data_IF_131633192095
#
_entry.id   IF_131633192095
#
_cell.length_a   1.000
_cell.length_b   1.000
_cell.length_c   1.000
_cell.angle_alpha   90.00
_cell.angle_beta   90.00
_cell.angle_gamma   90.00
#
_symmetry.space_group_name_H-M   'P 1'
#
loop_
_entity.id
_entity.type
_entity.pdbx_description
1 polymer ?
#
# COMPACT_ATOMS: atom_id res chain seq x y z
N UNK A 1 -4.18 9.44 20.47
CA UNK A 1 -2.84 9.30 21.01
C UNK A 1 -2.19 8.38 19.64
N UNK A 2 -1.25 8.33 19.33
CA UNK A 2 -0.60 8.01 17.95
C UNK A 2 0.00 6.23 18.86
N UNK A 3 0.01 6.42 19.91
CA UNK A 3 1.31 5.28 20.68
C UNK A 3 0.39 4.01 20.17
N UNK A 4 -0.66 3.50 19.56
CA UNK A 4 -1.54 2.63 19.66
C UNK A 4 -1.36 1.95 18.41
N UNK A 5 -1.16 3.09 17.43
CA UNK A 5 -1.22 2.64 16.00
C UNK A 5 0.08 1.67 15.38
N UNK A 6 1.31 1.98 15.79
CA UNK A 6 2.81 1.41 15.87
C UNK A 6 2.71 0.06 16.45
N UNK A 7 2.14 -1.05 15.53
CA UNK A 7 2.33 -2.20 16.00
C UNK A 7 3.16 -3.42 15.77
N UNK A 8 3.63 -4.32 16.04
CA UNK A 8 4.77 -5.95 15.50
C UNK A 8 5.06 -5.22 14.17
N UNK A 9 4.14 -5.69 12.92
CA UNK A 9 4.42 -5.84 12.00
C UNK A 9 3.70 -4.82 10.66
N UNK A 10 2.64 -3.63 11.52
CA UNK A 10 2.12 -2.33 10.07
C UNK A 10 2.56 -1.72 11.47
N UNK A 11 2.00 -0.21 10.61
CA UNK A 11 0.92 0.89 11.33
C UNK A 11 -0.49 0.54 10.76
N UNK A 12 -1.53 0.35 11.98
CA UNK A 12 -2.78 0.54 11.45
C UNK A 12 -3.95 1.12 12.97
N UNK A 13 -4.40 1.46 12.29
CA UNK A 13 -5.73 2.72 13.47
C UNK A 13 -6.91 3.12 13.12
N UNK A 14 -7.51 3.79 13.42
CA UNK A 14 -8.94 4.05 13.35
C UNK A 14 -8.93 5.35 12.63
N UNK A 15 -9.48 5.37 11.44
CA UNK A 15 -8.97 6.63 10.45
C UNK A 15 -9.90 7.79 11.16
N UNK A 16 -9.46 9.24 11.05
CA UNK A 16 -9.35 10.07 11.93
C UNK A 16 -9.27 9.99 13.23
N UNK A 17 -9.40 9.64 14.12
CA UNK A 17 -9.56 9.66 15.60
C UNK A 17 -8.07 9.27 15.70
N UNK A 18 -7.29 7.91 14.86
CA UNK A 18 -5.99 8.01 15.35
C UNK A 18 -5.08 8.01 14.17
N UNK A 19 -5.50 7.95 12.54
CA UNK A 19 -5.05 8.09 11.48
C UNK A 19 -5.75 9.39 11.21
N UNK A 20 -5.38 10.58 11.48
CA UNK A 20 -5.55 11.44 11.09
C UNK A 20 -4.60 12.70 10.32
N UNK A 21 -5.40 13.84 9.89
CA UNK A 21 -3.92 14.72 8.79
C UNK A 21 -2.62 14.65 9.30
N UNK A 22 -2.94 15.37 10.82
CA UNK A 22 -1.57 15.33 11.65
C UNK A 22 -0.60 14.38 11.65
N UNK A 23 -1.52 12.79 12.47
CA UNK A 23 -0.34 11.97 12.39
C UNK A 23 0.10 11.34 10.76
N UNK A 24 -0.80 11.18 10.09
CA UNK A 24 -0.36 10.41 8.69
C UNK A 24 0.58 11.66 7.87
N UNK A 25 0.68 12.65 8.45
CA UNK A 25 1.42 13.71 7.35
C UNK A 25 2.85 13.35 8.33
N UNK A 26 2.70 13.92 9.31
CA UNK A 26 4.23 13.20 9.88
C UNK A 26 4.93 11.31 9.79
N UNK A 27 3.71 11.02 9.77
CA UNK A 27 4.34 9.28 9.74
C UNK A 27 5.21 9.36 7.87
N UNK A 28 4.09 10.24 6.70
CA UNK A 28 4.25 10.30 5.69
C UNK A 28 6.09 11.02 5.52
N UNK A 29 6.64 11.88 6.50
CA UNK A 29 7.64 12.73 6.58
C UNK A 29 8.92 11.90 6.96
N UNK A 30 8.53 11.17 8.38
CA UNK A 30 9.31 10.22 8.56
C UNK A 30 10.05 8.80 7.98
N UNK A 31 8.72 8.63 7.44
CA UNK A 31 8.78 7.20 6.61
C UNK A 31 10.06 7.92 5.18
N UNK A 32 9.83 8.86 4.85
CA UNK A 32 10.48 9.32 3.78
C UNK A 32 11.92 9.70 4.39
N UNK A 33 11.92 10.51 5.27
CA UNK A 33 13.31 10.44 5.89
C UNK A 33 14.68 9.17 6.04
N UNK A 34 13.65 8.22 6.47
CA UNK A 34 14.47 6.81 6.64
C UNK A 34 14.27 6.57 5.14
N UNK A 35 13.63 6.15 4.46
CA UNK A 35 14.33 5.98 2.75
C UNK A 35 15.39 6.44 2.37
N UNK A 36 14.73 7.57 2.88
CA UNK A 36 16.18 8.79 1.62
C UNK A 36 17.79 8.12 2.55
N UNK A 37 17.64 8.14 3.87
CA UNK A 37 18.92 7.79 4.59
C UNK A 37 19.06 6.32 4.72
N UNK A 38 18.13 5.60 3.81
CA UNK A 38 18.24 4.01 3.39
C UNK A 38 19.06 3.61 2.08
N UNK A 39 19.15 4.92 1.67
CA UNK A 39 19.32 5.15 -0.04
C UNK A 39 18.07 4.50 -0.82
N UNK A 40 16.83 4.84 -0.48
CA UNK A 40 16.02 4.97 -1.44
C UNK A 40 15.55 5.94 -2.42
N UNK A 41 15.35 5.40 -3.39
CA UNK A 41 14.96 6.78 -4.67
C UNK A 41 14.06 6.74 -5.04
N UNK A 42 13.21 5.49 -5.37
CA UNK A 42 12.33 5.34 -5.90
C UNK A 42 11.51 4.58 -4.76
N UNK A 43 10.03 5.38 -4.75
CA UNK A 43 9.04 4.85 -3.99
C UNK A 43 7.42 4.59 -4.57
N UNK A 44 6.90 3.33 -4.61
CA UNK A 44 5.88 3.38 -4.90
C UNK A 44 4.68 3.68 -3.82
N UNK A 45 3.24 4.07 -3.90
CA UNK A 45 2.32 3.98 -2.96
C UNK A 45 0.96 3.84 -3.51
N UNK A 46 0.35 2.42 -3.18
CA UNK A 46 -0.64 2.08 -3.51
C UNK A 46 -1.50 1.47 -2.30
N UNK A 47 -3.15 1.44 -2.61
CA UNK A 47 -4.23 1.84 -1.75
C UNK A 47 -5.61 0.72 -1.84
N UNK A 48 -5.34 0.03 -0.67
CA UNK A 48 -7.45 -0.55 -0.76
C UNK A 48 -8.20 0.15 -1.02
N UNK A 49 -9.43 -0.68 -1.35
CA UNK A 49 -10.66 -0.20 -2.18
C UNK A 49 -11.81 0.59 -0.68
N UNK A 50 -10.77 0.86 0.49
CA UNK A 50 -11.36 1.72 1.62
C UNK A 50 -12.06 3.08 1.43
N UNK A 51 -13.02 3.83 1.56
CA UNK A 51 -13.18 4.93 1.42
C UNK A 51 -12.29 5.78 2.23
N UNK A 52 -11.58 5.46 2.94
CA UNK A 52 -10.30 6.24 4.05
C UNK A 52 -9.65 6.28 2.89
N UNK A 53 -8.85 5.59 2.17
CA UNK A 53 -7.68 5.21 1.66
C UNK A 53 -7.38 6.59 0.33
N UNK A 54 -8.46 7.60 -0.06
CA UNK A 54 -7.76 8.85 -0.81
C UNK A 54 -7.56 9.91 0.37
N UNK A 55 -8.10 9.77 1.10
CA UNK A 55 -7.65 11.32 2.20
C UNK A 55 -6.16 10.65 3.00
N UNK A 56 -6.08 9.68 3.23
CA UNK A 56 -4.94 8.70 3.92
C UNK A 56 -3.59 8.97 2.52
N UNK A 57 -4.23 8.91 1.91
CA UNK A 57 -3.17 8.53 0.46
C UNK A 57 -2.36 10.67 0.51
N UNK A 58 -3.15 11.30 0.32
CA UNK A 58 -3.03 12.54 0.27
C UNK A 58 -2.47 13.11 1.65
N UNK A 59 -2.33 12.87 2.49
CA UNK A 59 -1.76 13.44 3.80
C UNK A 59 -0.90 12.63 3.80
N UNK A 60 -0.43 10.89 3.62
CA UNK A 60 1.13 10.09 3.86
C UNK A 60 2.00 10.95 2.43
N UNK A 61 1.33 11.47 1.12
CA UNK A 61 2.28 11.85 -0.16
C UNK A 61 2.77 13.30 0.34
N UNK A 62 1.61 14.31 1.10
CA UNK A 62 2.46 15.24 1.43
C UNK A 62 3.23 15.06 2.33
N UNK A 63 3.39 14.42 3.21
CA UNK A 63 4.88 14.16 4.33
C UNK A 63 5.47 13.49 3.62
N UNK A 64 5.74 12.48 3.02
CA UNK A 64 6.60 12.19 1.81
C UNK A 64 7.64 13.03 1.15
N UNK A 65 6.59 14.16 0.29
CA UNK A 65 6.59 14.93 -0.52
C UNK A 65 7.76 16.46 0.10
N UNK A 66 7.29 16.09 1.55
CA UNK A 66 8.30 16.67 2.61
C UNK A 66 9.36 16.42 2.96
N UNK A 67 9.70 15.40 2.84
CA UNK A 67 11.17 14.71 2.78
C UNK A 67 11.99 14.76 1.83
N UNK A 68 11.34 15.02 0.12
CA UNK A 68 11.45 15.11 -1.08
C UNK A 68 12.16 13.31 -1.42
N UNK A 69 11.42 12.42 -1.51
CA UNK A 69 11.60 11.43 -2.22
C UNK A 69 10.58 11.10 -3.01
N UNK A 70 11.25 10.65 -4.07
CA UNK A 70 10.29 10.25 -5.64
C UNK A 70 9.43 9.22 -5.46
N UNK A 71 7.75 10.11 -5.66
CA UNK A 71 6.97 9.24 -5.20
C UNK A 71 6.18 8.59 -6.60
N UNK A 72 5.74 6.97 -6.50
CA UNK A 72 4.38 6.71 -7.77
C UNK A 72 3.23 6.25 -7.15
N UNK A 73 2.53 6.75 -7.71
CA UNK A 73 1.23 6.22 -7.36
C UNK A 73 0.52 5.05 -8.54
N UNK A 74 0.61 4.05 -7.80
CA UNK A 74 0.39 2.57 -8.70
C UNK A 74 -1.40 2.43 -8.57
N UNK A 75 -2.15 3.18 -7.61
CA UNK A 75 -3.79 3.42 -7.82
C UNK A 75 -4.11 2.15 -6.89
N UNK A 76 -5.42 1.76 -7.09
CA UNK A 76 -6.32 0.84 -6.07
C UNK A 76 -6.11 -0.23 -6.81
N UNK A 77 -5.37 -1.29 -5.81
CA UNK A 77 -4.72 -2.43 -6.14
C UNK A 77 -4.94 -3.25 -4.97
N UNK A 78 -4.44 -4.68 -4.92
CA UNK A 78 -3.88 -5.72 -3.68
C UNK A 78 -2.64 -5.53 -3.11
N UNK A 79 -2.80 -5.77 -2.25
CA UNK A 79 -1.03 -5.94 -1.70
C UNK A 79 -0.45 -5.98 -2.42
N UNK A 80 -0.55 -7.73 -2.86
CA UNK A 80 0.60 -8.41 -3.42
C UNK A 80 1.21 -8.00 -4.76
N UNK A 81 0.15 -6.90 -5.42
CA UNK A 81 0.94 -5.87 -6.73
C UNK A 81 1.73 -4.76 -5.89
N UNK A 82 1.75 -4.24 -4.68
CA UNK A 82 2.64 -3.50 -3.98
C UNK A 82 4.17 -4.34 -3.89
N UNK A 83 3.38 -5.40 -3.58
CA UNK A 83 4.96 -6.34 -2.94
C UNK A 83 5.52 -6.59 -4.62
N UNK A 84 5.26 -6.90 -5.46
CA UNK A 84 5.50 -7.34 -6.66
C UNK A 84 6.14 -6.03 -7.14
N UNK A 85 6.09 -4.63 -7.06
CA UNK A 85 6.51 -3.75 -7.55
C UNK A 85 8.07 -3.38 -7.35
N UNK A 86 8.28 -4.13 -6.08
CA UNK A 86 9.71 -4.43 -5.22
C UNK A 86 10.45 -5.68 -5.69
N UNK A 87 9.54 -6.48 -5.45
CA UNK A 87 10.44 -7.77 -5.62
C UNK A 87 10.76 -7.50 -7.00
N UNK A 88 9.82 -6.77 -8.17
CA UNK A 88 10.40 -6.98 -9.35
C UNK A 88 11.48 -5.63 -9.92
N UNK A 89 11.65 -5.12 -9.11
CA UNK A 89 12.67 -4.03 -9.30
C UNK A 89 12.67 -2.73 -10.18
N UNK A 90 10.72 -2.31 -9.88
CA UNK A 90 10.58 -1.05 -10.49
C UNK A 90 10.56 0.19 -9.34
N UNK A 91 10.77 -0.39 -8.16
CA UNK A 91 11.02 0.56 -7.28
C UNK A 91 12.02 0.05 -5.84
N UNK A 92 12.39 1.15 -5.22
CA UNK A 92 13.31 0.31 -4.00
C UNK A 92 12.36 0.14 -2.61
N UNK A 93 11.39 0.85 -2.27
CA UNK A 93 10.34 0.96 -1.46
C UNK A 93 8.86 0.69 -2.21
N UNK A 94 7.87 0.64 -1.35
CA UNK A 94 6.43 0.31 -1.52
C UNK A 94 5.91 0.53 -0.18
N UNK A 95 4.79 1.53 -0.16
CA UNK A 95 3.38 1.66 0.82
C UNK A 95 2.16 1.43 0.36
N UNK A 96 1.34 0.17 1.15
CA UNK A 96 0.19 -0.21 1.03
C UNK A 96 -0.66 0.47 2.03
N UNK A 97 -1.31 0.99 1.25
CA UNK A 97 -2.79 1.82 2.25
C UNK A 97 -3.52 0.85 2.51
N UNK A 98 -3.65 0.13 3.08
CA UNK A 98 -4.37 -1.25 3.65
C UNK A 98 -5.03 -1.10 5.13
N UNK A 99 -6.62 -1.46 5.36
CA UNK A 99 -7.00 -2.33 6.69
C UNK A 99 -6.87 -3.56 7.31
N UNK A 100 -6.29 -4.64 6.03
CA UNK A 100 -6.21 -5.70 5.97
C UNK A 100 -7.82 -6.30 6.14
N UNK A 101 -8.10 -7.25 6.92
CA UNK A 101 -9.17 -7.85 7.52
C UNK A 101 -9.76 -6.81 8.67
N UNK A 102 -9.64 -5.78 8.90
CA UNK A 102 -10.01 -4.92 10.04
C UNK A 102 -11.49 -3.98 9.61
N UNK A 103 -11.99 -3.99 10.81
CA UNK A 103 -13.47 -3.41 10.28
C UNK A 103 -13.54 -2.34 9.72
N UNK A 104 -14.50 -1.69 8.81
CA UNK A 104 -14.19 -0.53 7.80
C UNK A 104 -13.16 0.40 8.32
N UNK A 105 -13.75 1.21 9.74
CA UNK A 105 -12.93 2.08 10.40
C UNK A 105 -11.54 1.90 10.64
N UNK A 106 -11.24 1.04 10.18
CA UNK A 106 -9.95 1.02 10.54
C UNK A 106 -9.08 1.30 8.83
N UNK A 107 -7.88 1.72 8.97
CA UNK A 107 -6.64 1.48 7.57
C UNK A 107 -5.37 1.27 8.55
N UNK A 108 -4.33 1.72 7.72
CA UNK A 108 -2.99 1.21 8.03
C UNK A 108 -1.59 1.58 6.52
N UNK A 109 -0.66 1.16 7.18
CA UNK A 109 0.27 1.29 6.26
C UNK A 109 1.44 0.16 6.43
N UNK A 110 1.67 -0.73 5.39
CA UNK A 110 2.57 -1.82 5.15
C UNK A 110 3.03 -1.45 4.38
N UNK A 111 4.58 -0.96 4.83
CA UNK A 111 6.19 -0.66 4.24
C UNK A 111 6.82 -1.55 3.89
N UNK A 112 7.68 -2.11 2.76
CA UNK A 112 8.60 -2.69 2.19
C UNK A 112 9.59 -1.66 1.84
N UNK A 113 11.14 -1.85 1.94
CA UNK A 113 11.90 -1.54 1.63
C UNK A 113 12.97 -2.60 1.15
N UNK A 114 13.64 -2.14 -0.13
CA UNK A 114 14.89 -3.25 -0.70
C UNK A 114 14.11 -5.17 -0.71
N UNK A 115 13.14 -4.98 -0.54
CA UNK A 115 12.37 -6.78 -0.29
C UNK A 115 12.52 -6.67 0.79
N UNK A 116 12.61 -6.20 1.94
CA UNK A 116 12.46 -6.17 3.66
C UNK A 116 10.86 -5.54 3.71
N UNK A 117 10.71 -6.26 4.65
CA UNK A 117 9.53 -5.53 5.43
C UNK A 117 10.33 -4.91 6.29
N UNK A 118 9.42 -3.90 6.32
CA UNK A 118 9.50 -2.26 7.48
C UNK A 118 8.68 -2.54 9.03
N UNK A 119 9.08 -3.42 9.77
CA UNK A 119 8.71 -4.24 11.21
C UNK A 119 9.57 -3.66 12.64
N UNK A 120 8.75 -3.93 13.51
CA UNK A 120 9.05 -4.54 14.77
C UNK A 120 10.18 -3.21 15.52
N UNK A 121 11.52 -3.28 15.68
CA UNK A 121 12.19 -2.46 16.02
C UNK A 121 12.01 -1.08 15.19
N UNK A 122 11.98 -1.00 13.97
CA UNK A 122 11.93 -0.18 12.94
C UNK A 122 10.63 0.72 13.28
N UNK A 123 9.78 0.21 13.30
CA UNK A 123 8.24 0.71 13.56
C UNK A 123 8.37 1.38 14.76
N UNK A 124 8.82 1.08 16.34
CA UNK A 124 9.13 1.48 17.29
C UNK A 124 10.12 2.73 17.52
N UNK A 125 11.34 2.89 16.21
CA UNK A 125 11.71 3.89 16.44
C UNK A 125 11.24 4.99 15.62
N UNK A 126 10.35 4.66 14.21
CA UNK A 126 9.72 5.71 13.51
C UNK A 126 8.57 6.09 14.27
N UNK A 127 7.80 5.45 15.18
CA UNK A 127 6.99 6.01 16.69
C UNK A 127 7.53 7.47 17.20
N UNK A 128 8.91 6.57 17.53
CA UNK A 128 9.83 8.06 18.28
C UNK A 128 9.49 9.21 17.45
N UNK A 129 9.91 9.14 16.77
CA UNK A 129 10.25 10.17 15.52
C UNK A 129 9.14 11.02 15.17
N UNK A 130 8.01 10.03 14.60
CA UNK A 130 7.13 10.49 14.33
C UNK A 130 5.75 11.70 15.60
N UNK A 131 6.50 11.15 17.10
CA UNK A 131 6.04 11.87 17.90
C UNK A 131 6.82 13.30 18.42
N UNK A 132 8.00 13.30 18.26
CA UNK A 132 8.82 14.05 17.57
C UNK A 132 8.15 15.35 16.61
N UNK A 133 7.90 15.06 15.63
CA UNK A 133 7.22 15.48 14.68
C UNK A 133 5.95 16.82 15.10
N UNK A 134 5.32 15.81 16.07
CA UNK A 134 3.74 16.22 16.42
C UNK A 134 4.20 17.60 17.29
N UNK A 135 4.86 16.49 18.50
CA UNK A 135 5.43 17.65 19.51
C UNK A 135 5.88 18.88 19.42
N UNK A 136 6.70 18.95 18.79
CA UNK A 136 7.53 20.26 18.18
C UNK A 136 6.81 21.08 17.17
N UNK A 137 5.19 20.65 16.39
CA UNK A 137 4.15 21.01 15.68
C UNK A 137 5.05 21.30 14.21
N UNK A 138 5.65 20.85 13.72
CA UNK A 138 6.72 20.57 12.54
C UNK A 138 5.07 20.82 11.42
N UNK A 139 5.34 22.17 10.88
CA UNK A 139 4.49 21.73 9.74
C UNK A 139 4.75 21.27 8.50
N UNK A 140 3.90 20.96 7.87
CA UNK A 140 3.65 19.80 6.40
C UNK A 140 2.38 20.20 5.62
N UNK A 141 2.80 20.96 4.91
CA UNK A 141 1.61 21.16 3.65
C UNK A 141 1.24 20.76 3.37
N UNK A 142 -0.09 20.78 2.50
CA UNK A 142 -0.33 20.08 1.45
C UNK A 142 0.48 19.96 0.04
N UNK A 143 0.64 18.86 -0.61
CA UNK A 143 1.51 18.69 -1.50
C UNK A 143 1.34 17.26 -2.17
N UNK A 144 0.23 17.38 -2.87
CA UNK A 144 0.10 15.76 -3.60
C UNK A 144 0.59 15.08 -4.88
N UNK A 145 2.15 15.96 -5.13
CA UNK A 145 2.02 15.56 -6.51
C UNK A 145 3.00 13.98 -6.41
N UNK A 146 2.86 13.37 -7.36
CA UNK A 146 2.79 12.21 -7.54
C UNK A 146 2.98 11.89 -9.08
N UNK A 147 4.04 10.40 -9.64
CA UNK A 147 4.00 10.44 -11.12
C UNK A 147 3.23 9.06 -11.40
N UNK A 148 2.38 8.91 -12.39
CA UNK A 148 1.27 7.31 -12.37
C UNK A 148 2.74 6.37 -12.61
N UNK A 149 2.11 5.17 -12.63
CA UNK A 149 2.78 3.38 -12.89
C UNK A 149 1.99 2.73 -12.98
N UNK A 150 1.95 2.11 -13.77
CA UNK A 150 0.98 0.93 -14.10
C UNK A 150 2.09 -0.21 -13.56
N UNK A 151 1.68 -0.92 -12.63
CA UNK A 151 2.25 -2.35 -12.13
C UNK A 151 1.45 -3.08 -12.16
N UNK A 152 -0.25 -3.23 -12.18
CA UNK A 152 -0.54 -3.94 -12.61
C UNK A 152 -0.62 -4.79 -13.83
N UNK A 153 -0.52 -4.46 -14.82
CA UNK A 153 -0.12 -4.95 -16.35
C UNK A 153 1.09 -6.07 -15.96
N UNK A 154 1.94 -5.46 -15.82
CA UNK A 154 2.94 -6.49 -15.68
C UNK A 154 3.19 -7.42 -14.48
N UNK A 155 2.45 -7.42 -13.36
CA UNK A 155 1.83 -8.44 -12.66
C UNK A 155 0.61 -9.82 -13.11
N UNK A 156 -0.15 -9.14 -13.90
CA UNK A 156 -0.96 -10.33 -14.76
C UNK A 156 -0.02 -10.78 -15.76
N UNK A 157 0.75 -10.10 -16.45
CA UNK A 157 2.00 -10.88 -17.48
C UNK A 157 2.65 -11.83 -16.89
N UNK A 158 2.86 -11.19 -15.70
CA UNK A 158 3.66 -13.11 -14.39
C UNK A 158 3.00 -13.52 -14.42
N UNK A 159 1.53 -13.59 -13.35
CA UNK A 159 1.23 -14.64 -12.86
C UNK A 159 0.13 -15.35 -14.42
N UNK A 160 -0.06 -15.00 -15.44
CA UNK A 160 -0.62 -15.27 -16.41
C UNK A 160 0.55 -16.38 -17.02
N UNK A 161 2.12 -16.32 -17.23
CA UNK A 161 2.74 -16.74 -17.80
C UNK A 161 2.99 -17.92 -16.51
N UNK A 162 3.05 -17.62 -14.81
CA UNK A 162 3.95 -18.59 -13.88
C UNK A 162 2.08 -19.70 -14.12
N UNK A 163 1.32 -19.20 -14.81
CA UNK A 163 0.63 -20.29 -14.46
C UNK A 163 -0.44 -21.22 -15.57
N UNK A 164 0.65 -20.69 -16.75
CA UNK A 164 -0.17 -21.43 -18.21
C UNK A 164 -0.45 -22.42 -17.79
N UNK A 165 0.35 -23.53 -16.99
CA UNK A 165 -0.27 -25.22 -17.24
C UNK A 165 -1.38 -25.04 -16.71
N UNK A 166 -2.53 -23.81 -16.05
CA UNK A 166 -3.46 -23.93 -15.62
C UNK A 166 -4.71 -23.13 -16.84
N UNK A 167 -4.30 -23.34 -18.43
CA UNK A 167 -4.83 -22.63 -19.03
C UNK A 167 -6.00 -23.22 -19.78
N UNK A 168 -7.17 -23.68 -19.75
CA UNK A 168 -8.31 -24.24 -20.02
C UNK A 168 -8.50 -25.15 -18.87
N UNK A 169 -8.33 -25.10 -17.53
CA UNK A 169 -8.05 -26.30 -16.55
C UNK A 169 -9.67 -26.76 -16.68
N UNK A 170 -10.12 -27.87 -16.36
CA UNK A 170 -11.28 -27.89 -16.40
C UNK A 170 -12.14 -28.50 -14.83
N UNK A 171 -11.81 -27.53 -14.46
CA UNK A 171 -12.61 -27.38 -13.20
C UNK A 171 -13.39 -25.97 -12.90
N UNK A 172 -14.37 -26.41 -12.42
CA UNK A 172 -15.45 -24.87 -12.21
C UNK A 172 -14.90 -24.53 -10.51
N UNK A 173 -14.24 -23.26 -10.81
CA UNK A 173 -13.81 -22.24 -9.80
C UNK A 173 -15.22 -21.49 -9.23
N UNK A 174 -15.28 -21.40 -7.83
CA UNK A 174 -15.67 -20.15 -7.60
C UNK A 174 -15.10 -18.86 -6.68
N UNK A 175 -14.92 -18.00 -6.85
CA UNK A 175 -14.06 -17.40 -5.83
C UNK A 175 -15.07 -15.74 -5.43
N UNK A 176 -14.70 -15.72 -4.13
CA UNK A 176 -15.49 -14.41 -3.39
C UNK A 176 -14.29 -13.80 -3.49
N UNK A 177 -14.29 -12.52 -4.02
CA UNK A 177 -13.33 -11.13 -3.76
C UNK A 177 -14.06 -10.03 -2.87
N UNK A 178 -15.50 -9.99 -2.04
CA UNK A 178 -15.52 -9.68 -0.88
C UNK A 178 -15.87 -7.95 -1.39
N UNK A 179 -16.36 -7.62 -2.21
CA UNK A 179 -16.03 -5.82 -2.68
C UNK A 179 -14.36 -5.68 -2.69
N UNK A 180 -13.58 -6.12 -2.25
CA UNK A 180 -12.10 -6.18 -2.26
C UNK A 180 -11.14 -5.83 -3.36
N UNK A 181 -10.22 -5.46 -3.44
CA UNK A 181 -9.41 -5.49 -4.64
C UNK A 181 -8.61 -6.70 -5.31
N UNK A 182 -9.10 -7.85 -4.69
CA UNK A 182 -8.69 -9.18 -5.48
C UNK A 182 -9.38 -9.70 -6.83
N UNK A 183 -10.56 -8.55 -6.78
CA UNK A 183 -11.60 -8.97 -8.44
C UNK A 183 -10.86 -8.05 -9.30
N UNK A 184 -10.41 -6.65 -9.27
CA UNK A 184 -9.58 -6.83 -10.82
C UNK A 184 -8.13 -7.50 -10.61
N UNK A 185 -7.62 -8.20 -10.12
CA UNK A 185 -6.67 -9.18 -10.70
C UNK A 185 -7.26 -10.68 -11.15
N UNK A 186 -8.67 -10.76 -10.66
CA UNK A 186 -8.96 -12.21 -10.72
C UNK A 186 -9.74 -12.24 -12.22
N UNK A 187 -9.98 -11.62 -12.57
CA UNK A 187 -11.18 -10.82 -13.67
C UNK A 187 -9.91 -11.24 -14.86
N UNK A 188 -9.16 -10.57 -14.68
CA UNK A 188 -7.89 -10.51 -15.60
C UNK A 188 -6.86 -12.03 -15.97
N UNK A 189 -7.02 -12.55 -14.86
CA UNK A 189 -6.40 -13.85 -14.87
C UNK A 189 -7.69 -14.86 -15.47
N UNK A 190 -8.79 -14.83 -15.24
CA UNK A 190 -9.75 -15.90 -15.62
C UNK A 190 -9.72 -15.79 -16.97
N UNK A 191 -9.55 -14.03 -17.81
CA UNK A 191 -10.19 -14.00 -18.92
C UNK A 191 -8.43 -14.97 -20.10
N UNK A 192 -7.14 -14.40 -19.35
CA UNK A 192 -6.25 -14.72 -19.69
C UNK A 192 -5.77 -16.26 -20.03
N UNK A 193 -6.33 -16.94 -18.92
CA UNK A 193 -6.60 -18.23 -18.73
C UNK A 193 -7.39 -19.21 -19.33
N UNK A 194 -8.40 -18.65 -19.83
CA UNK A 194 -9.53 -19.25 -20.20
C UNK A 194 -9.99 -19.92 -18.57
N UNK A 195 -10.30 -19.70 -17.58
CA UNK A 195 -11.13 -20.75 -16.60
C UNK A 195 -12.29 -20.35 -16.66
N UNK A 196 -12.58 -21.68 -16.08
CA UNK A 196 -14.27 -21.63 -15.61
C UNK A 196 -14.74 -21.33 -14.36
N UNK A 197 -14.41 -19.88 -14.14
CA UNK A 197 -14.54 -19.07 -13.06
C UNK A 197 -15.48 -18.07 -12.61
N UNK A 198 -16.08 -18.22 -12.07
CA UNK A 198 -17.59 -17.55 -11.06
C UNK A 198 -16.56 -16.68 -9.71
N UNK A 199 -16.71 -15.49 -10.31
CA UNK A 199 -15.83 -14.07 -8.79
C UNK A 199 -17.17 -13.65 -8.54
N UNK A 200 -17.72 -13.83 -7.51
CA UNK A 200 -18.64 -12.98 -6.38
C UNK A 200 -17.84 -11.65 -5.69
N UNK A 201 -18.53 -11.03 -5.59
CA UNK A 201 -18.39 -9.67 -5.34
C UNK A 201 -17.08 -8.98 -5.79
N UNK A 202 -16.84 -8.82 -7.14
CA UNK A 202 -15.32 -8.79 -8.38
C UNK A 202 -15.19 -6.88 -8.27
N UNK A 203 -16.29 -6.50 -7.61
CA UNK A 203 -16.14 -4.64 -7.88
C UNK A 203 -15.69 -4.16 -6.58
N UNK A 204 -14.50 -3.38 -6.57
CA UNK A 204 -14.48 -2.89 -5.00
C UNK A 204 -15.31 -1.83 -4.83
#
# INVERSE_FOLDING_TARGET
>A
MIENIFREYDIRGIFEAELNEISVKAIGYELGLEMKNRGVKTLSVGYDARLSANSLFNWLVSGLNKAEIKIFDIGMLPTPVGYFSVFKDFFDANIMITGSHNPKNYNGFKVTIFKDSYFGRDLQILKTKVKNVIDNDIKIEDNFKTNKFDVLTPYIEYLTKSFEHLKNLNLKIVSDAGNGTAGIVLEKLKENLNLNMEILYPKP
#
